data_IF_106026366182
#
_entry.id   IF_106026366182
#
_cell.length_a   1.000
_cell.length_b   1.000
_cell.length_c   1.000
_cell.angle_alpha   90.00
_cell.angle_beta   90.00
_cell.angle_gamma   90.00
#
_symmetry.space_group_name_H-M   'P 1'
#
loop_
_entity.id
_entity.type
_entity.pdbx_description
1 polymer ?
#
# COMPACT_ATOMS: atom_id res chain seq x y z
N UNK A 1 -3.32 1.93 7.07
CA UNK A 1 -3.96 0.59 7.26
C UNK A 1 -3.45 0.41 8.82
N UNK A 2 -4.61 0.25 9.87
CA UNK A 2 -3.83 -0.66 11.25
C UNK A 2 -4.80 -1.04 11.50
N UNK A 3 -6.00 -1.63 10.70
CA UNK A 3 -6.81 -3.13 11.26
C UNK A 3 -7.84 -2.54 11.92
N UNK A 4 -8.13 -1.63 12.45
CA UNK A 4 -8.76 -0.74 13.93
C UNK A 4 -9.85 -0.25 13.59
N UNK A 5 -9.75 -0.04 12.17
CA UNK A 5 -11.19 0.80 11.76
C UNK A 5 -11.89 -0.26 10.80
N UNK A 6 -11.45 -1.76 10.48
CA UNK A 6 -12.37 -2.57 9.30
C UNK A 6 -11.60 -2.98 8.28
N UNK A 7 -11.86 -3.04 7.07
CA UNK A 7 -11.19 -3.59 5.97
C UNK A 7 -12.19 -2.61 4.86
N UNK A 8 -12.59 -1.41 5.41
CA UNK A 8 -12.96 -0.76 3.92
C UNK A 8 -12.20 -0.51 2.84
N UNK A 9 -11.08 -0.31 3.15
CA UNK A 9 -10.27 0.01 1.91
C UNK A 9 -9.43 -1.20 1.18
N UNK A 10 -10.10 -2.17 1.56
CA UNK A 10 -9.57 -3.69 0.91
C UNK A 10 -10.71 -4.49 0.37
N UNK A 11 -10.01 -5.09 -0.70
CA UNK A 11 -11.68 -6.42 -1.18
C UNK A 11 -10.66 -7.28 -0.71
N UNK A 12 -11.50 -8.22 -0.23
CA UNK A 12 -11.01 -9.45 0.81
C UNK A 12 -11.32 -10.89 0.06
N UNK A 13 -10.58 -11.57 -0.37
CA UNK A 13 -11.06 -12.72 -0.78
C UNK A 13 -10.18 -14.04 0.49
N UNK A 14 -11.68 -14.33 1.23
CA UNK A 14 -10.80 -15.29 2.62
C UNK A 14 -9.92 -14.43 4.19
N UNK A 15 -9.32 -13.53 3.59
CA UNK A 15 -8.68 -12.96 4.49
C UNK A 15 -9.46 -12.25 5.60
N UNK A 16 -9.18 -11.72 6.61
CA UNK A 16 -10.17 -10.78 7.94
C UNK A 16 -9.50 -10.63 8.76
N UNK A 17 -9.96 -10.25 9.49
CA UNK A 17 -9.38 -9.58 10.84
C UNK A 17 -9.86 -10.64 11.64
N UNK A 18 -8.21 -9.99 12.45
CA UNK A 18 -8.08 -11.17 14.19
C UNK A 18 -7.82 -10.51 15.14
N UNK A 19 -8.28 -10.93 16.54
CA UNK A 19 -7.41 -9.98 17.48
C UNK A 19 -6.64 -11.17 18.27
N UNK A 20 -6.34 -12.35 17.70
CA UNK A 20 -5.60 -13.45 18.54
C UNK A 20 -4.05 -12.55 18.69
N UNK A 21 -3.45 -11.96 17.71
CA UNK A 21 -2.06 -11.64 17.70
C UNK A 21 -2.31 -10.59 16.36
N UNK A 22 -1.78 -8.94 17.28
CA UNK A 22 -1.77 -8.04 16.70
C UNK A 22 -0.19 -7.32 16.85
N UNK A 23 0.56 -6.56 15.88
CA UNK A 23 1.35 -5.80 16.03
C UNK A 23 1.45 -4.47 17.01
N UNK A 24 0.38 -3.81 16.58
CA UNK A 24 -0.13 -2.91 17.00
C UNK A 24 -1.52 -2.83 17.68
N UNK A 25 -2.57 -1.87 18.37
CA UNK A 25 -3.78 -2.10 18.38
C UNK A 25 -3.95 -3.64 18.82
N UNK A 26 -5.60 -3.99 18.92
CA UNK A 26 -5.97 -4.76 18.92
C UNK A 26 -5.97 -6.12 18.08
N UNK A 27 -5.97 -5.56 16.63
CA UNK A 27 -6.89 -6.34 15.59
C UNK A 27 -5.21 -6.63 14.21
N UNK A 28 -5.38 -7.34 13.93
CA UNK A 28 -4.65 -6.91 12.81
C UNK A 28 -5.05 -8.09 11.87
N UNK A 29 -4.68 -7.90 10.28
CA UNK A 29 -5.16 -8.91 9.01
C UNK A 29 -4.14 -10.33 9.03
N UNK A 30 -4.94 -11.15 8.52
CA UNK A 30 -5.01 -12.33 8.13
C UNK A 30 -5.55 -13.25 7.12
N UNK A 31 -4.90 -14.10 6.33
CA UNK A 31 -5.30 -15.22 5.62
C UNK A 31 -6.29 -16.09 5.81
N UNK A 32 -6.43 -16.47 7.44
CA UNK A 32 -6.60 -17.29 7.94
C UNK A 32 -7.28 -17.56 9.24
N UNK A 33 -8.06 -16.39 9.67
CA UNK A 33 -8.93 -16.01 10.97
C UNK A 33 -9.78 -16.63 11.79
N UNK A 34 -10.27 -17.94 11.01
CA UNK A 34 -10.73 -18.97 11.77
C UNK A 34 -9.41 -20.53 11.79
N UNK A 35 -8.70 -20.25 12.04
CA UNK A 35 -7.42 -21.16 12.01
C UNK A 35 -6.72 -21.13 10.71
N UNK A 36 -5.74 -22.01 10.71
CA UNK A 36 -5.30 -22.81 9.50
C UNK A 36 -5.25 -22.78 8.02
N UNK A 37 -4.91 -22.09 7.41
CA UNK A 37 -5.33 -21.88 5.81
C UNK A 37 -5.66 -23.49 5.57
N UNK A 38 -6.32 -23.21 3.95
CA UNK A 38 -6.57 -24.97 3.46
C UNK A 38 -5.62 -25.28 2.68
N UNK A 39 -5.91 -26.39 2.03
CA UNK A 39 -4.99 -26.95 0.73
C UNK A 39 -5.46 -26.46 -0.47
N UNK A 40 -4.91 -26.66 -1.55
CA UNK A 40 -4.77 -25.99 -2.83
C UNK A 40 -5.74 -25.09 -3.09
N UNK A 41 -5.42 -23.94 -2.10
CA UNK A 41 -5.95 -22.76 -2.17
C UNK A 41 -5.55 -21.67 -2.87
N UNK A 42 -6.23 -20.31 -3.12
CA UNK A 42 -5.90 -19.20 -3.92
C UNK A 42 -6.17 -17.95 -3.02
N UNK A 43 -5.95 -17.51 -1.74
CA UNK A 43 -6.48 -16.36 -1.27
C UNK A 43 -5.83 -15.28 -1.07
N UNK A 44 -6.62 -14.36 -1.22
CA UNK A 44 -5.93 -12.71 -1.31
C UNK A 44 -6.86 -11.60 -0.79
N UNK A 45 -5.95 -10.69 -0.14
CA UNK A 45 -6.49 -9.50 -0.12
C UNK A 45 -5.79 -8.30 -0.80
N UNK A 46 -6.93 -7.22 -1.34
CA UNK A 46 -5.57 -6.42 -1.90
C UNK A 46 -6.88 -4.65 -2.00
N UNK A 47 -5.38 -3.57 -1.92
CA UNK A 47 -6.71 -2.36 -1.83
C UNK A 47 -7.73 -2.33 -2.99
N UNK A 48 -8.85 -1.49 -2.23
CA UNK A 48 -9.78 -1.23 -2.66
C UNK A 48 -9.61 -0.26 -4.05
N UNK A 49 -9.08 0.41 -3.80
CA UNK A 49 -8.52 1.74 -4.44
C UNK A 49 -7.28 1.96 -5.15
N UNK A 50 -7.10 2.65 -6.01
CA UNK A 50 -6.12 3.13 -6.60
C UNK A 50 -5.18 3.89 -5.80
N UNK A 51 -3.70 3.84 -5.40
CA UNK A 51 -2.62 4.56 -4.68
C UNK A 51 -1.90 5.21 -5.52
N UNK A 52 -1.81 7.02 -5.29
CA UNK A 52 -1.33 7.75 -6.11
C UNK A 52 0.71 7.49 -5.82
N UNK A 53 1.19 6.98 -6.27
CA UNK A 53 2.70 7.70 -6.11
C UNK A 53 3.11 8.82 -6.78
N UNK A 54 2.51 9.51 -7.90
CA UNK A 54 3.47 10.06 -8.55
C UNK A 54 4.11 11.40 -7.41
N UNK A 55 5.08 12.35 -8.01
CA UNK A 55 5.87 12.87 -7.34
C UNK A 55 6.67 12.50 -5.80
N UNK A 56 6.42 11.06 -5.59
CA UNK A 56 7.17 10.42 -4.76
C UNK A 56 8.44 9.78 -5.32
N UNK A 57 9.69 10.55 -4.60
CA UNK A 57 11.00 10.00 -4.56
C UNK A 57 11.14 8.48 -3.55
N UNK A 58 11.95 7.48 -3.87
CA UNK A 58 12.12 6.28 -3.33
C UNK A 58 11.15 5.40 -2.87
N UNK A 59 9.69 5.75 -3.23
CA UNK A 59 8.39 4.94 -2.42
C UNK A 59 8.80 3.72 -1.86
N UNK A 60 8.43 3.33 -0.90
CA UNK A 60 8.73 1.95 -0.21
C UNK A 60 6.76 1.39 0.39
N UNK A 61 6.60 0.06 0.38
CA UNK A 61 5.62 -0.56 1.36
C UNK A 61 6.31 -0.67 2.38
N UNK A 62 5.80 -0.22 3.77
CA UNK A 62 6.03 -1.01 4.71
C UNK A 62 4.48 -1.73 5.15
N UNK A 63 4.95 -3.12 6.54
CA UNK A 63 4.59 -3.20 7.02
C UNK A 63 5.23 -4.04 8.59
N UNK A 64 4.18 -4.55 9.25
CA UNK A 64 4.59 -5.15 10.24
C UNK A 64 4.16 -6.98 9.88
N UNK A 65 4.91 -8.10 9.55
CA UNK A 65 4.49 -9.05 9.32
C UNK A 65 5.23 -10.40 10.22
N UNK A 66 3.94 -11.22 10.51
CA UNK A 66 3.93 -12.55 11.21
C UNK A 66 3.83 -13.57 10.53
N UNK A 67 4.39 -14.72 10.36
CA UNK A 67 4.31 -15.87 9.48
C UNK A 67 4.05 -17.27 9.82
N UNK A 68 3.77 -18.64 9.81
CA UNK A 68 3.68 -19.71 9.84
C UNK A 68 3.39 -20.41 8.53
N UNK A 69 4.20 -20.87 7.89
CA UNK A 69 3.69 -21.18 6.54
C UNK A 69 4.44 -22.66 6.19
N UNK A 70 3.98 -23.32 4.98
CA UNK A 70 4.54 -24.77 4.76
C UNK A 70 5.99 -24.42 3.94
N UNK A 71 7.58 -24.49 4.86
CA UNK A 71 8.31 -24.11 3.95
C UNK A 71 8.84 -24.68 2.40
N UNK A 72 9.24 -24.36 1.78
CA UNK A 72 9.25 -24.77 0.45
C UNK A 72 8.37 -25.01 -0.72
N UNK A 73 7.42 -25.06 0.07
CA UNK A 73 6.04 -25.49 -0.76
C UNK A 73 4.64 -24.65 -0.77
N UNK A 74 4.35 -23.71 0.56
CA UNK A 74 3.25 -23.23 -0.05
C UNK A 74 4.07 -21.74 0.18
N UNK A 75 2.94 -20.54 0.01
CA UNK A 75 3.94 -18.98 -0.32
C UNK A 75 2.80 -18.06 -0.29
N UNK A 76 3.09 -17.04 0.43
CA UNK A 76 2.62 -15.63 0.43
C UNK A 76 3.39 -14.99 -0.40
N UNK A 77 2.85 -13.85 -1.25
CA UNK A 77 3.36 -13.13 -1.94
C UNK A 77 2.92 -11.23 -1.45
N UNK A 78 3.55 -10.56 -1.68
CA UNK A 78 3.20 -8.80 -1.56
C UNK A 78 3.73 -8.85 -3.15
N UNK A 79 2.15 -7.94 -3.49
CA UNK A 79 2.54 -7.74 -5.09
C UNK A 79 2.15 -6.70 -5.62
N UNK A 80 2.21 -5.59 -6.67
CA UNK A 80 1.87 -4.59 -6.96
C UNK A 80 1.27 -4.66 -8.64
N UNK A 81 0.47 -3.96 -9.03
CA UNK A 81 -0.34 -3.55 -10.20
C UNK A 81 -0.28 -2.51 -10.71
N UNK A 82 -0.56 -1.87 -11.58
CA UNK A 82 -0.56 -0.81 -12.34
C UNK A 82 -1.73 -0.88 -13.34
N UNK A 83 -2.80 -1.88 -13.68
CA UNK A 83 -4.18 -1.65 -14.12
C UNK A 83 -5.43 -3.11 -13.05
N UNK A 84 -4.52 -2.72 -11.79
CA UNK A 84 -5.54 -4.06 -11.22
C UNK A 84 -5.52 -5.38 -11.55
N UNK A 85 -5.42 -5.77 -12.54
CA UNK A 85 -5.19 -7.23 -13.29
C UNK A 85 -3.68 -7.62 -13.27
N UNK A 86 -3.37 -7.25 -14.05
CA UNK A 86 -1.91 -7.62 -14.21
C UNK A 86 -0.76 -7.79 -12.79
N UNK A 87 -0.10 -8.86 -11.90
CA UNK A 87 0.50 -8.66 -10.75
C UNK A 87 1.99 -8.91 -10.99
N UNK A 88 2.70 -8.08 -10.57
CA UNK A 88 4.00 -8.42 -10.05
C UNK A 88 4.54 -8.75 -8.83
N UNK A 89 5.21 -10.05 -8.06
CA UNK A 89 5.73 -10.32 -6.55
C UNK A 89 6.79 -9.36 -6.67
N UNK A 90 6.70 -8.68 -5.40
CA UNK A 90 7.62 -7.91 -4.84
C UNK A 90 8.81 -8.37 -4.07
N UNK A 91 9.98 -8.45 -3.80
CA UNK A 91 10.96 -8.75 -3.38
C UNK A 91 10.99 -7.74 -1.71
N UNK A 92 10.64 -8.67 -0.71
CA UNK A 92 11.20 -7.87 0.75
C UNK A 92 11.91 -8.26 1.06
N UNK A 93 12.76 -7.88 2.04
CA UNK A 93 13.69 -8.20 3.27
C UNK A 93 14.05 -9.19 3.54
N UNK A 94 12.30 -10.14 3.85
CA UNK A 94 12.49 -11.18 4.42
C UNK A 94 11.63 -12.09 3.34
N UNK A 95 11.42 -11.83 2.23
CA UNK A 95 11.08 -12.63 0.90
C UNK A 95 12.28 -13.71 0.84
N UNK A 96 12.08 -15.15 0.29
CA UNK A 96 13.18 -15.57 -0.14
C UNK A 96 12.57 -16.20 -1.90
N UNK A 97 13.48 -17.08 -2.30
CA UNK A 97 13.52 -17.10 -3.78
C UNK A 97 12.14 -18.85 -3.61
N UNK A 98 11.10 -18.74 -4.53
CA UNK A 98 10.78 -19.83 -4.95
C UNK A 98 11.66 -21.48 -4.79
N UNK A 99 11.30 -22.21 -4.28
CA UNK A 99 11.77 -23.71 -4.00
C UNK A 99 11.80 -24.32 -5.29
N UNK A 100 10.59 -23.91 -6.48
CA UNK A 100 10.00 -25.01 -7.37
C UNK A 100 9.43 -26.24 -7.11
N UNK A 101 8.83 -25.86 -5.93
CA UNK A 101 8.18 -26.73 -5.45
C UNK A 101 6.68 -26.68 -5.19
N UNK A 102 6.19 -27.18 -5.11
CA UNK A 102 3.46 -26.75 -4.54
C UNK A 102 3.66 -25.85 -5.52
N UNK A 103 3.30 -24.95 -4.80
CA UNK A 103 2.86 -23.29 -5.05
C UNK A 103 4.15 -22.33 -5.60
N UNK A 104 5.23 -22.77 -5.00
CA UNK A 104 6.68 -22.03 -4.92
C UNK A 104 7.47 -22.03 -6.29
N UNK A 105 6.70 -21.51 -7.09
CA UNK A 105 7.45 -21.56 -8.81
C UNK A 105 9.31 -20.58 -9.01
N UNK A 106 9.79 -21.14 -9.39
CA UNK A 106 11.17 -20.92 -9.50
C UNK A 106 10.88 -19.57 -10.07
N UNK A 107 11.58 -18.78 -9.58
CA UNK A 107 11.91 -17.31 -9.89
C UNK A 107 11.39 -15.89 -9.38
N UNK A 108 10.16 -16.86 -8.64
CA UNK A 108 8.84 -15.71 -7.87
C UNK A 108 10.03 -15.72 -6.44
N UNK A 109 9.29 -15.07 -5.63
CA UNK A 109 9.42 -14.09 -4.44
C UNK A 109 8.66 -14.00 -3.40
N UNK A 110 8.63 -14.74 -2.12
CA UNK A 110 7.39 -14.59 -1.23
C UNK A 110 7.58 -14.99 0.36
N UNK A 111 7.13 -15.20 1.00
CA UNK A 111 7.01 -15.84 2.56
C UNK A 111 6.73 -16.97 2.62
N UNK A 112 8.00 -18.09 3.32
CA UNK A 112 7.43 -19.27 3.44
C UNK A 112 8.29 -19.60 5.30
N UNK A 113 7.75 -20.63 5.47
CA UNK A 113 8.37 -21.01 7.20
C UNK A 113 8.09 -19.90 7.84
N UNK A 114 8.62 -19.71 9.32
CA UNK A 114 7.98 -19.15 10.19
C UNK A 114 9.32 -18.05 10.92
N UNK A 115 8.18 -17.06 10.92
CA UNK A 115 8.95 -15.46 11.48
C UNK A 115 7.55 -14.94 12.67
N UNK A 116 8.25 -14.78 14.30
CA UNK A 116 7.78 -14.14 14.72
C UNK A 116 7.06 -12.68 13.66
N UNK A 117 6.59 -11.57 15.00
CA UNK A 117 6.40 -10.23 14.16
C UNK A 117 7.82 -9.30 13.34
N UNK A 118 7.80 -9.10 12.63
CA UNK A 118 9.01 -7.91 11.69
C UNK A 118 8.85 -6.70 11.28
N UNK A 119 9.09 -5.72 11.24
CA UNK A 119 9.13 -4.96 10.21
C UNK A 119 9.70 -5.15 8.80
N UNK A 120 8.67 -5.09 7.99
CA UNK A 120 9.14 -5.19 6.14
C UNK A 120 9.13 -4.10 5.64
N UNK A 121 9.90 -4.16 4.49
CA UNK A 121 10.20 -2.97 3.80
C UNK A 121 10.23 -3.47 2.03
N UNK A 122 9.46 -3.04 1.03
CA UNK A 122 9.04 -3.30 0.00
C UNK A 122 9.50 -2.38 -0.98
N UNK A 123 10.78 -2.26 -1.70
CA UNK A 123 11.31 -0.97 -2.81
C UNK A 123 10.11 -1.00 -3.52
N UNK A 124 9.32 0.29 -3.74
CA UNK A 124 8.53 0.37 -4.85
C UNK A 124 8.95 1.34 -6.01
N UNK A 125 10.35 1.71 -5.60
CA UNK A 125 10.91 2.72 -6.84
C UNK A 125 10.81 2.94 -8.11
N UNK A 126 10.27 1.21 -8.65
CA UNK A 126 10.28 0.73 -10.20
C UNK A 126 9.06 1.27 -10.53
N UNK A 127 7.84 1.91 -9.57
CA UNK A 127 6.90 2.06 -9.56
C UNK A 127 6.46 3.87 -9.53
N UNK A 128 7.93 4.60 -8.63
CA UNK A 128 7.67 6.02 -8.81
C UNK A 128 6.95 6.79 -10.34
N UNK A 129 6.30 7.96 -10.12
CA UNK A 129 5.54 8.51 -10.73
C UNK A 129 3.90 7.80 -11.35
N UNK A 130 3.98 6.78 -10.62
CA UNK A 130 2.87 5.77 -11.25
C UNK A 130 1.61 6.49 -10.57
N UNK A 131 0.55 7.09 -11.27
CA UNK A 131 -0.69 8.02 -10.69
C UNK A 131 -1.67 6.65 -10.33
N UNK A 132 -1.87 5.60 -10.20
CA UNK A 132 -2.30 4.46 -10.18
C UNK A 132 -1.93 3.16 -9.88
N UNK A 133 -1.57 2.72 -8.81
CA UNK A 133 -0.87 0.95 -8.35
C UNK A 133 -1.87 0.61 -7.32
N UNK A 134 -1.66 -0.49 -7.56
CA UNK A 134 -2.95 -1.44 -6.66
C UNK A 134 -1.70 -2.54 -5.69
N UNK A 135 -2.23 -2.52 -4.76
CA UNK A 135 -1.49 -3.73 -4.06
C UNK A 135 -2.17 -4.67 -3.31
N UNK A 136 -1.60 -6.13 -3.41
CA UNK A 136 -2.04 -7.43 -2.72
C UNK A 136 -1.13 -8.19 -1.78
N UNK A 137 -1.46 -8.95 -0.79
CA UNK A 137 -1.32 -9.83 -0.43
C UNK A 137 -2.14 -11.34 -1.43
N UNK A 138 -1.51 -11.96 -1.48
CA UNK A 138 -1.82 -13.45 -2.11
C UNK A 138 -1.29 -14.44 -1.20
N UNK A 139 -1.91 -15.76 -0.28
CA UNK A 139 -1.66 -16.55 -0.50
C UNK A 139 -1.26 -18.06 -1.56
N UNK A 140 -0.51 -18.96 -1.71
CA UNK A 140 -0.85 -19.87 -2.52
C UNK A 140 -0.71 -21.22 -1.83
N UNK A 141 -1.40 -22.30 -1.40
CA UNK A 141 -1.33 -23.29 -0.81
C UNK A 141 -1.29 -24.56 -1.57
N UNK A 142 -0.81 -25.47 -1.74
CA UNK A 142 -0.50 -27.02 -2.26
C UNK A 142 -1.42 -28.40 -1.41
N UNK A 143 -1.46 -29.04 -2.08
CA UNK A 143 -2.30 -30.06 -1.73
C UNK A 143 -2.00 -30.44 -0.57
N UNK A 144 -0.92 -30.65 0.49
CA UNK A 144 -0.38 -30.63 1.68
C UNK A 144 -0.36 -29.79 2.90
N UNK A 145 -0.13 -30.00 4.27
CA UNK A 145 0.20 -29.08 5.14
C UNK A 145 0.20 -28.09 5.17
N UNK A 146 -1.31 -28.00 6.11
CA UNK A 146 -1.62 -26.32 6.48
C UNK A 146 -0.97 -26.06 7.83
N UNK A 147 -0.77 -24.30 7.62
CA UNK A 147 0.10 -23.81 9.32
C UNK A 147 -1.05 -22.70 9.27
N UNK A 148 -0.72 -21.76 10.79
CA UNK A 148 -1.67 -20.66 10.98
C UNK A 148 -1.68 -19.75 10.14
N UNK A 149 -0.95 -19.41 8.84
CA UNK A 149 -0.81 -18.40 7.47
C UNK A 149 -0.10 -17.57 7.68
N UNK A 150 -0.22 -16.01 7.72
CA UNK A 150 0.09 -15.06 7.27
C UNK A 150 -0.16 -13.49 8.02
N UNK A 151 -0.11 -13.38 8.64
CA UNK A 151 -0.85 -11.82 9.28
C UNK A 151 0.01 -10.55 9.41
N UNK A 152 -0.37 -9.32 8.42
CA UNK A 152 0.19 -7.81 8.94
C UNK A 152 -0.24 -6.84 9.31
N UNK A 153 -0.03 -5.80 9.95
CA UNK A 153 -0.74 -4.55 10.43
C UNK A 153 0.41 -3.66 10.25
N UNK A 154 -0.04 -2.22 10.32
CA UNK A 154 0.35 -1.40 10.55
C UNK A 154 0.87 -0.80 8.47
N UNK A 155 -0.01 -1.63 7.52
CA UNK A 155 0.18 -1.42 6.58
C UNK A 155 0.37 0.53 5.73
N UNK A 156 1.68 0.95 5.31
CA UNK A 156 1.82 1.84 5.14
C UNK A 156 2.21 2.16 3.43
N UNK A 157 2.34 3.07 3.05
CA UNK A 157 3.49 3.51 1.85
C UNK A 157 3.98 4.96 2.57
N UNK A 158 5.26 5.06 2.02
CA UNK A 158 5.97 5.98 2.31
C UNK A 158 6.95 6.54 1.07
N UNK A 159 7.68 7.99 1.17
CA UNK A 159 8.24 8.29 -0.22
C UNK A 159 8.68 9.52 0.38
N UNK A 160 9.33 10.63 -0.60
CA UNK A 160 9.94 11.44 -0.25
C UNK A 160 9.28 12.53 -1.27
N UNK A 161 8.66 13.48 -1.26
CA UNK A 161 8.01 14.25 -2.15
C UNK A 161 9.33 15.12 -2.84
N UNK A 162 8.79 14.55 -4.00
CA UNK A 162 9.83 15.43 -5.06
C UNK A 162 9.23 17.05 -5.40
N UNK A 163 8.25 17.37 -4.93
CA UNK A 163 7.49 19.03 -5.15
C UNK A 163 7.16 19.47 -3.84
N UNK A 164 6.93 20.91 -3.84
CA UNK A 164 6.54 21.77 -3.12
C UNK A 164 4.83 21.63 -3.05
N UNK A 165 4.02 20.98 -2.28
CA UNK A 165 2.35 20.62 -2.51
C UNK A 165 2.51 22.54 -2.13
N UNK A 166 1.12 22.59 -3.18
CA UNK A 166 0.70 23.87 -3.27
C UNK A 166 1.56 24.91 -3.86
N UNK A 167 3.00 24.68 -4.66
CA UNK A 167 3.68 25.65 -5.35
C UNK A 167 3.23 25.52 -6.82
N UNK A 168 2.34 26.43 -6.98
CA UNK A 168 1.50 25.93 -8.43
C UNK A 168 2.67 26.88 -9.66
N UNK A 169 3.57 27.72 -9.58
CA UNK A 169 4.08 27.85 -10.05
C UNK A 169 5.73 27.84 -10.63
N UNK A 170 5.70 26.67 -9.18
CA UNK A 170 7.00 26.00 -9.47
C UNK A 170 8.47 26.86 -8.75
N UNK A 171 7.91 28.10 -8.51
CA UNK A 171 9.24 28.77 -8.04
C UNK A 171 9.83 28.66 -7.07
N UNK A 172 9.04 27.48 -6.02
CA UNK A 172 9.94 27.12 -4.75
C UNK A 172 9.44 27.51 -3.75
N UNK A 173 8.46 28.51 -3.32
CA UNK A 173 7.89 29.51 -2.67
C UNK A 173 6.85 29.51 -2.39
N UNK A 174 5.99 29.30 -1.26
CA UNK A 174 4.30 29.33 -0.96
C UNK A 174 3.60 31.04 -0.73
N UNK A 175 3.45 31.25 -1.61
CA UNK A 175 2.71 32.43 -1.51
C UNK A 175 1.18 32.55 -1.55
N UNK A 176 0.97 34.17 -1.69
CA UNK A 176 -0.47 34.36 -2.05
C UNK A 176 -1.30 34.38 -3.77
N UNK A 177 -0.10 33.88 -4.26
CA UNK A 177 -0.17 33.84 -5.98
C UNK A 177 -0.58 32.41 -6.10
N UNK A 178 0.08 31.69 -5.45
CA UNK A 178 -0.38 30.24 -5.28
C UNK A 178 -1.80 29.82 -4.92
N UNK A 179 -1.92 30.60 -3.58
CA UNK A 179 -3.59 30.59 -3.29
C UNK A 179 -4.40 31.14 -4.53
N UNK A 180 -4.20 31.83 -4.83
CA UNK A 180 -5.11 32.33 -6.32
C UNK A 180 -5.19 31.00 -6.98
N UNK A 181 -4.02 30.35 -7.73
CA UNK A 181 -4.02 29.65 -8.44
C UNK A 181 -4.93 28.59 -7.85
N UNK A 182 -4.85 28.07 -6.76
CA UNK A 182 -5.59 26.79 -6.29
C UNK A 182 -7.20 27.53 -6.59
N UNK A 183 -7.68 28.88 -5.84
CA UNK A 183 -8.98 29.39 -6.31
C UNK A 183 -9.16 29.06 -7.49
N UNK A 184 -8.34 29.57 -8.51
CA UNK A 184 -8.74 29.39 -10.08
C UNK A 184 -8.87 28.57 -10.46
N UNK A 185 -8.29 27.23 -9.85
CA UNK A 185 -8.58 25.61 -10.55
C UNK A 185 -10.12 25.32 -9.59
N UNK A 186 -10.46 25.30 -8.53
CA UNK A 186 -11.57 25.11 -7.79
C UNK A 186 -12.71 25.80 -8.65
N UNK A 187 -12.88 27.06 -8.89
CA UNK A 187 -13.65 27.87 -9.63
C UNK A 187 -13.97 27.57 -10.93
N UNK A 188 -12.86 27.36 -11.69
CA UNK A 188 -12.71 26.99 -13.22
C UNK A 188 -13.97 25.78 -13.79
N UNK A 189 -14.14 24.94 -12.50
CA UNK A 189 -15.04 23.50 -12.83
C UNK A 189 -14.60 23.40 -14.14
N UNK A 190 -13.52 22.68 -14.24
CA UNK A 190 -12.77 21.91 -15.09
C UNK A 190 -11.69 20.94 -14.83
N UNK A 191 -11.78 20.09 -15.19
CA UNK A 191 -10.94 18.38 -15.19
C UNK A 191 -9.53 18.67 -14.73
N UNK A 192 -8.83 18.84 -13.69
CA UNK A 192 -7.48 18.84 -13.72
C UNK A 192 -6.99 18.08 -14.05
N UNK A 193 -5.52 18.70 -14.43
CA UNK A 193 -4.47 17.61 -15.14
C UNK A 193 -3.69 17.03 -13.97
N UNK A 194 -2.67 15.82 -14.16
CA UNK A 194 -1.91 15.24 -13.13
C UNK A 194 -0.82 16.23 -12.13
N UNK A 195 -0.94 17.19 -12.70
CA UNK A 195 0.11 18.75 -12.15
C UNK A 195 -0.70 19.35 -11.47
N UNK A 196 -1.59 19.80 -11.97
CA UNK A 196 -2.95 20.06 -11.07
C UNK A 196 -3.81 20.01 -9.92
N UNK A 197 -3.80 18.47 -10.03
CA UNK A 197 -4.37 17.29 -8.90
C UNK A 197 -3.08 17.50 -8.39
N UNK A 198 -2.27 16.72 -8.38
CA UNK A 198 -0.94 16.34 -7.19
C UNK A 198 -0.52 17.55 -6.36
N UNK A 199 -0.56 18.52 -7.19
CA UNK A 199 0.08 20.20 -6.46
C UNK A 199 -0.88 21.01 -6.07
N UNK A 200 -2.23 20.51 -6.33
CA UNK A 200 -2.95 21.52 -5.44
C UNK A 200 -3.91 20.96 -4.45
N UNK A 201 -3.66 19.89 -4.46
CA UNK A 201 -4.19 18.83 -2.83
C UNK A 201 -3.03 19.12 -2.21
N UNK A 202 -3.07 20.04 -1.31
CA UNK A 202 -2.23 20.82 0.02
C UNK A 202 -2.42 19.75 0.78
N UNK A 203 -4.06 18.97 1.12
CA UNK A 203 -4.06 18.28 2.18
C UNK A 203 -3.87 16.78 2.39
N UNK A 204 -3.61 16.47 1.29
CA UNK A 204 -3.61 15.07 0.80
C UNK A 204 -4.48 14.09 0.55
N UNK A 205 -5.96 14.85 0.80
CA UNK A 205 -7.14 14.16 0.70
C UNK A 205 -7.76 13.61 -0.70
N UNK A 206 -7.06 14.16 -1.34
CA UNK A 206 -7.00 13.83 -3.05
C UNK A 206 -8.08 14.12 -3.86
N UNK A 207 -8.98 15.33 -2.93
CA UNK A 207 -10.28 16.22 -3.65
C UNK A 207 -9.68 17.92 -3.41
N UNK A 208 -9.19 18.24 -4.73
CA UNK A 208 -8.78 19.66 -4.67
C UNK A 208 -10.09 20.74 -4.64
N UNK A 209 -10.01 20.93 -3.12
CA UNK A 209 -11.39 22.12 -2.86
C UNK A 209 -10.59 23.30 -1.51
N UNK A 210 -11.55 23.68 -1.29
CA UNK A 210 -11.19 25.09 -0.63
C UNK A 210 -10.71 24.47 1.14
N UNK A 211 -10.57 22.79 1.49
CA UNK A 211 -9.84 22.67 2.32
C UNK A 211 -7.92 22.88 2.14
N UNK A 212 -8.28 22.82 1.00
CA UNK A 212 -6.51 23.24 0.28
C UNK A 212 -5.99 24.47 0.32
N UNK A 213 -6.91 25.38 0.54
CA UNK A 213 -6.59 26.64 0.81
C UNK A 213 -6.39 27.12 2.01
N UNK A 214 -7.34 26.05 2.76
CA UNK A 214 -7.33 26.65 4.43
C UNK A 214 -5.77 25.99 4.94
N UNK A 215 -5.58 24.97 4.03
CA UNK A 215 -4.47 24.31 4.23
C UNK A 215 -3.18 24.94 4.21
N UNK A 216 -2.97 25.55 3.34
CA UNK A 216 -2.26 26.41 2.44
C UNK A 216 -2.19 28.06 3.09
N UNK A 217 -2.88 28.35 3.29
CA UNK A 217 -2.87 29.67 4.31
C UNK A 217 -2.90 29.12 5.91
N UNK A 218 -2.90 28.37 6.47
CA UNK A 218 -2.18 28.17 7.55
C UNK A 218 -0.35 27.45 6.68
N UNK A 219 -0.09 26.92 5.84
CA UNK A 219 1.25 27.02 5.76
C UNK A 219 1.65 28.35 6.03
N UNK A 220 1.75 29.10 4.93
CA UNK A 220 1.68 30.69 4.82
C UNK A 220 1.85 31.42 6.37
N UNK A 221 1.33 31.52 6.87
CA UNK A 221 0.98 31.93 8.03
C UNK A 221 1.81 31.74 9.34
N UNK A 222 2.12 29.99 9.39
CA UNK A 222 2.53 29.73 10.46
C UNK A 222 4.45 29.60 9.94
N UNK A 223 4.78 30.60 8.77
CA UNK A 223 6.33 30.41 8.40
C UNK A 223 6.25 32.35 9.00
#
# INVERSE_FOLDING_TARGET
EDAESGLSDWDTNDWGLTSTSSYNGNYSITDSPQGNYSNNSITAIRTSNQINLDGLNYPTARFAAKWNIESNYDFVQFQVSTDSTHWTSLPGIYTENGSGSGTQNTGEVGYDGQSDWVEETVDLSAYADESAVYFRFILKSDGGVTRDGFYFDDFSIQGYLNYLPGDLDENGELDIFDVLNIVELILSNVELNEFQQTRADVNFDGEVNIYDILAMVDIILSN
#
